data_IF_868125773449
#
_entry.id   IF_868125773449
#
_cell.length_a   1.000
_cell.length_b   1.000
_cell.length_c   1.000
_cell.angle_alpha   90.00
_cell.angle_beta   90.00
_cell.angle_gamma   90.00
#
_symmetry.space_group_name_H-M   'P 1'
#
loop_
_entity.id
_entity.type
_entity.pdbx_description
1 polymer ?
#
# COMPACT_ATOMS: atom_id res chain seq x y z
N UNK A 1 -5.14 -41.37 8.95
CA UNK A 1 -5.32 -41.75 10.20
C UNK A 1 -5.25 -40.42 11.47
N UNK A 2 -5.42 -40.38 12.52
CA UNK A 2 -4.72 -39.70 13.66
C UNK A 2 -3.34 -38.76 13.30
N UNK A 3 -2.99 -39.17 12.83
CA UNK A 3 -0.79 -38.59 12.22
C UNK A 3 -1.65 -37.85 10.79
N UNK A 4 -2.10 -38.52 9.57
CA UNK A 4 -2.74 -37.52 8.51
C UNK A 4 -4.11 -36.58 9.13
N UNK A 5 -4.44 -36.85 9.32
CA UNK A 5 -5.54 -35.53 9.96
C UNK A 5 -4.72 -34.38 10.84
N UNK A 6 -3.94 -34.76 11.55
CA UNK A 6 -2.98 -33.83 12.48
C UNK A 6 -1.93 -32.64 11.27
N UNK A 7 -1.54 -33.82 10.49
CA UNK A 7 -0.75 -32.95 9.09
C UNK A 7 -1.73 -32.28 8.36
N UNK A 8 -2.88 -32.37 7.77
CA UNK A 8 -4.49 -31.81 7.22
C UNK A 8 -4.32 -30.74 8.08
N UNK A 9 -4.96 -30.05 9.17
CA UNK A 9 -5.02 -29.54 9.66
C UNK A 9 -3.61 -28.43 10.28
N UNK A 10 -2.73 -28.76 10.37
CA UNK A 10 -1.35 -27.96 10.29
C UNK A 10 -1.12 -27.48 9.00
N UNK A 11 -1.57 -27.92 7.68
CA UNK A 11 -1.76 -27.19 6.69
C UNK A 11 -2.54 -26.13 6.29
N UNK A 12 -3.45 -26.37 6.75
CA UNK A 12 -4.71 -25.60 7.01
C UNK A 12 -4.25 -24.32 7.62
N UNK A 13 -4.00 -24.83 8.74
CA UNK A 13 -3.43 -23.26 9.26
C UNK A 13 -2.43 -22.55 9.29
N UNK A 14 -1.39 -23.03 8.32
CA UNK A 14 -0.40 -22.41 7.85
C UNK A 14 -1.19 -21.71 6.48
N UNK A 15 -2.18 -22.54 5.70
CA UNK A 15 -2.63 -21.69 4.55
C UNK A 15 -3.52 -20.25 5.23
N UNK A 16 -4.11 -20.37 6.35
CA UNK A 16 -4.86 -19.74 6.67
C UNK A 16 -4.00 -18.53 7.47
N UNK A 17 -2.80 -18.56 7.89
CA UNK A 17 -1.83 -17.17 8.68
C UNK A 17 -1.40 -16.66 7.04
N UNK A 18 -0.59 -17.55 6.11
CA UNK A 18 -0.52 -16.91 4.67
C UNK A 18 -1.18 -16.37 4.32
N UNK A 19 -2.63 -16.06 4.17
CA UNK A 19 -3.60 -16.06 3.18
C UNK A 19 -3.72 -14.09 4.86
N UNK A 20 -3.87 -14.71 5.97
CA UNK A 20 -3.86 -13.51 6.63
C UNK A 20 -2.65 -12.23 6.22
N UNK A 21 -1.50 -13.10 5.94
CA UNK A 21 -0.14 -12.40 5.74
C UNK A 21 -0.79 -11.44 4.72
N UNK A 22 -1.29 -11.81 3.45
CA UNK A 22 -0.99 -11.67 2.59
C UNK A 22 -2.33 -10.72 2.42
N UNK A 23 -3.38 -10.45 2.65
CA UNK A 23 -4.32 -9.43 3.27
C UNK A 23 -3.75 -8.59 3.90
N UNK A 24 -2.99 -8.80 4.92
CA UNK A 24 -2.23 -7.20 5.50
C UNK A 24 -1.60 -6.50 4.78
N UNK A 25 -0.31 -7.50 3.91
CA UNK A 25 0.38 -7.07 2.86
C UNK A 25 -0.04 -6.22 1.45
N UNK A 26 -1.18 -6.73 1.27
CA UNK A 26 -1.85 -5.86 0.42
C UNK A 26 -2.28 -4.56 0.91
N UNK A 27 -3.21 -4.46 2.05
CA UNK A 27 -3.71 -3.62 2.80
C UNK A 27 -2.59 -2.62 3.18
N UNK A 28 -1.11 -2.82 3.34
CA UNK A 28 -0.17 -1.65 3.33
C UNK A 28 0.88 -1.56 2.05
N UNK A 29 0.09 -2.22 1.28
CA UNK A 29 0.52 -1.56 -0.57
C UNK A 29 -0.14 -0.30 -0.60
N UNK A 30 -2.06 -0.68 -0.50
CA UNK A 30 -2.61 0.10 -0.49
C UNK A 30 -2.07 1.46 0.07
N UNK A 31 -1.81 1.07 1.18
CA UNK A 31 -2.06 2.33 2.24
C UNK A 31 -0.49 3.42 1.73
N UNK A 32 0.31 2.61 1.57
CA UNK A 32 1.62 3.62 0.76
C UNK A 32 1.13 4.01 -0.71
N UNK A 33 0.86 3.44 -1.66
CA UNK A 33 0.22 4.36 -2.77
C UNK A 33 -1.13 5.31 -2.40
N UNK A 34 -1.84 5.13 -1.45
CA UNK A 34 -2.16 6.39 -1.61
C UNK A 34 -1.57 7.57 -0.54
N UNK A 35 -0.51 6.86 0.01
CA UNK A 35 0.06 8.06 0.22
C UNK A 35 1.01 9.02 -0.30
N UNK A 36 1.84 7.93 -1.31
CA UNK A 36 2.54 8.58 -2.99
C UNK A 36 1.79 9.29 -3.68
N UNK A 37 0.38 8.76 -3.69
CA UNK A 37 -0.55 9.57 -5.17
C UNK A 37 -0.72 11.03 -3.67
N UNK A 38 -1.21 11.35 -2.83
CA UNK A 38 -1.15 12.34 -2.00
C UNK A 38 -0.42 13.21 -2.30
N UNK A 39 1.01 12.63 -1.88
CA UNK A 39 1.86 12.91 -2.00
C UNK A 39 2.40 14.02 -3.31
N UNK A 40 2.27 13.40 -3.85
CA UNK A 40 2.14 13.36 -5.48
C UNK A 40 1.24 14.80 -6.04
N UNK A 41 0.23 14.25 -5.70
CA UNK A 41 -0.67 15.37 -5.63
C UNK A 41 -0.39 17.15 -5.04
N UNK A 42 -0.13 17.05 -4.10
CA UNK A 42 0.59 17.78 -2.99
C UNK A 42 2.14 18.54 -3.94
N UNK A 43 2.86 17.54 -4.05
CA UNK A 43 4.14 18.14 -4.80
C UNK A 43 3.63 18.98 -6.12
N UNK A 44 2.49 18.05 -6.92
CA UNK A 44 2.42 18.99 -8.91
C UNK A 44 1.59 20.21 -7.92
N UNK A 45 0.60 20.48 -6.92
CA UNK A 45 0.13 21.79 -6.89
C UNK A 45 1.12 22.84 -6.41
N UNK A 46 1.99 22.10 -5.54
CA UNK A 46 3.10 23.57 -4.77
C UNK A 46 4.03 23.93 -6.23
N UNK A 47 4.23 23.09 -7.52
CA UNK A 47 4.95 23.25 -8.38
C UNK A 47 4.15 24.35 -9.06
N UNK A 48 3.02 23.69 -9.26
CA UNK A 48 1.74 24.88 -10.45
C UNK A 48 1.87 26.08 -9.56
N UNK A 49 1.54 25.86 -8.32
CA UNK A 49 1.72 27.68 -7.47
C UNK A 49 3.13 28.21 -7.43
N UNK A 50 4.31 27.23 -7.70
CA UNK A 50 5.78 28.29 -7.95
C UNK A 50 5.65 28.74 -9.36
N UNK A 51 5.42 27.82 -10.57
CA UNK A 51 5.04 29.08 -11.51
C UNK A 51 4.18 29.79 -11.59
N UNK A 52 3.41 29.94 -11.34
CA UNK A 52 2.42 31.26 -11.23
C UNK A 52 3.10 32.32 -10.63
N UNK A 53 3.65 31.57 -9.64
CA UNK A 53 4.77 33.52 -8.94
C UNK A 53 5.42 33.58 -9.43
N UNK A 54 6.22 32.48 -10.60
CA UNK A 54 7.84 32.83 -11.25
C UNK A 54 6.98 33.73 -12.21
N UNK A 55 5.89 33.54 -13.01
CA UNK A 55 5.58 33.84 -13.92
C UNK A 55 5.03 35.68 -13.43
N UNK A 56 4.25 35.55 -12.25
CA UNK A 56 4.27 36.60 -12.26
C UNK A 56 4.81 37.75 -11.71
N UNK A 57 6.20 37.04 -11.27
CA UNK A 57 7.47 37.82 -10.98
C UNK A 57 8.30 38.20 -12.41
N UNK A 58 8.12 37.44 -13.61
CA UNK A 58 8.60 37.86 -14.86
C UNK A 58 8.03 38.79 -15.77
N UNK A 59 6.53 39.19 -15.14
CA UNK A 59 6.00 40.20 -15.97
C UNK A 59 6.19 42.00 -15.35
#
# INVERSE_FOLDING_TARGET
>A
TDAINARIEGFDGRIEAREIYLIQFEERLVRRFTALEELMAGLNAQSMALQNTLSAFNR
#
